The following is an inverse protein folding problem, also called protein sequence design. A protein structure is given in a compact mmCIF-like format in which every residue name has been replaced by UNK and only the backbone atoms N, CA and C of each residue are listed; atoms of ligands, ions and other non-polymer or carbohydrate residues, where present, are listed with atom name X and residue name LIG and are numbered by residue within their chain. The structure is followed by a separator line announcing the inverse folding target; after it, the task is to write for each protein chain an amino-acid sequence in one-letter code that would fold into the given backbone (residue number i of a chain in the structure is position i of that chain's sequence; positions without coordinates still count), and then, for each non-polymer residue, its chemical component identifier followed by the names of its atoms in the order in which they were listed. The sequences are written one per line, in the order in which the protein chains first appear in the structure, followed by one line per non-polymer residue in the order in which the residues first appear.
data_IF_933873969985
#
_entry.id   IF_933873969985
#
_cell.length_a   1.000
_cell.length_b   1.000
_cell.length_c   1.000
_cell.angle_alpha   90.00
_cell.angle_beta   90.00
_cell.angle_gamma   90.00
#
_symmetry.space_group_name_H-M   'P 1'
#
loop_
_entity.id
_entity.type
_entity.pdbx_description
1 polymer ?
#
# COMPACT_ATOMS: atom_id res chain seq x y z
N UNK A 1 13.43 27.96 1.44
CA UNK A 1 12.48 27.22 0.32
C UNK A 1 11.22 27.67 0.79
N UNK A 2 10.63 27.50 1.89
CA UNK A 2 9.04 27.45 1.99
C UNK A 2 8.31 28.97 1.59
N UNK A 3 9.53 29.95 2.25
CA UNK A 3 9.37 31.39 2.77
C UNK A 3 9.13 31.93 1.04
N UNK A 4 9.89 31.32 0.16
CA UNK A 4 10.25 31.93 -1.58
C UNK A 4 8.09 31.15 -2.22
N UNK A 5 8.31 30.30 -1.61
CA UNK A 5 6.52 29.62 -2.29
C UNK A 5 5.48 30.28 -1.59
N UNK A 6 5.71 30.23 -0.65
CA UNK A 6 4.52 31.19 -0.02
C UNK A 6 4.68 32.63 -0.30
N UNK A 7 5.77 33.08 -0.39
CA UNK A 7 5.52 35.36 -0.74
C UNK A 7 5.61 35.01 -2.28
N UNK A 8 6.76 35.12 -3.17
CA UNK A 8 7.23 35.60 -4.11
C UNK A 8 6.46 34.67 -5.10
N UNK A 9 6.40 33.09 -5.30
CA UNK A 9 5.52 32.96 -6.08
C UNK A 9 4.12 32.99 -6.39
N UNK A 10 3.57 32.99 -4.99
CA UNK A 10 1.97 33.31 -4.99
C UNK A 10 1.85 34.54 -5.82
N UNK A 11 2.39 36.02 -5.15
CA UNK A 11 2.35 37.02 -5.99
C UNK A 11 2.36 37.14 -7.81
N UNK A 12 3.13 35.77 -8.02
CA UNK A 12 3.63 36.50 -9.48
C UNK A 12 2.15 34.80 -9.97
N UNK A 13 1.46 34.07 -9.42
CA UNK A 13 0.75 33.37 -9.55
C UNK A 13 -1.03 33.93 -9.80
N UNK A 14 -0.75 34.72 -8.58
CA UNK A 14 -2.10 35.59 -8.21
C UNK A 14 -3.29 36.11 -9.32
N UNK A 15 -2.38 36.78 -10.20
CA UNK A 15 -2.82 37.35 -11.93
C UNK A 15 -3.50 36.11 -12.77
N UNK A 16 -2.67 35.30 -12.30
CA UNK A 16 -3.17 34.25 -13.45
C UNK A 16 -4.33 33.34 -12.53
N UNK A 17 -4.47 32.92 -11.76
CA UNK A 17 -5.38 32.06 -10.89
C UNK A 17 -6.50 32.81 -10.09
N UNK A 18 -7.38 33.62 -10.41
CA UNK A 18 -7.95 34.40 -9.64
C UNK A 18 -8.78 33.60 -8.28
N UNK A 19 -8.85 32.51 -8.20
CA UNK A 19 -9.11 32.09 -6.91
C UNK A 19 -8.14 32.06 -5.77
N UNK A 20 -6.61 32.09 -6.06
CA UNK A 20 -5.58 32.40 -5.55
C UNK A 20 -5.86 34.43 -5.16
N UNK A 21 -6.74 34.52 -5.60
CA UNK A 21 -6.97 36.33 -5.13
C UNK A 21 -7.90 36.22 -3.82
N UNK A 22 -8.84 35.47 -3.93
CA UNK A 22 -9.56 35.33 -2.95
C UNK A 22 -8.91 34.83 -1.15
N UNK A 23 -7.97 33.92 -1.65
CA UNK A 23 -7.63 33.58 0.18
C UNK A 23 -6.11 34.49 0.65
N UNK A 24 -6.43 34.91 1.89
CA UNK A 24 -4.88 35.15 2.47
C UNK A 24 -3.88 34.99 2.12
N UNK A 25 -2.61 35.83 1.72
CA UNK A 25 -1.65 34.99 1.46
C UNK A 25 -0.97 33.91 2.14
N UNK A 26 -1.10 34.56 3.46
CA UNK A 26 -0.25 33.18 4.75
C UNK A 26 -1.27 31.98 4.44
N UNK A 27 -2.23 32.14 3.82
CA UNK A 27 -3.15 30.73 3.74
C UNK A 27 -3.01 29.99 2.00
N UNK A 28 -2.87 30.93 1.23
CA UNK A 28 -2.82 30.60 -0.42
C UNK A 28 -2.15 29.74 -0.72
N UNK A 29 -1.03 29.14 0.25
CA UNK A 29 0.04 27.89 -0.07
C UNK A 29 -0.13 26.76 0.74
N UNK A 30 -1.22 27.09 1.71
CA UNK A 30 -1.66 25.77 2.43
C UNK A 30 -2.99 25.03 1.79
N UNK A 31 -3.88 26.67 1.30
CA UNK A 31 -4.99 26.00 0.46
C UNK A 31 -4.90 25.49 -0.53
N UNK A 32 -3.89 25.84 -1.68
CA UNK A 32 -3.26 25.35 -3.09
C UNK A 32 -3.37 23.51 -2.60
N UNK A 33 -2.32 23.18 -1.53
CA UNK A 33 -1.48 22.07 -1.34
C UNK A 33 -2.94 20.90 -0.85
N UNK A 34 -4.36 21.44 -0.45
CA UNK A 34 -5.53 21.21 0.26
C UNK A 34 -6.05 21.05 -0.76
N UNK A 35 -6.09 21.81 -2.16
CA UNK A 35 -7.58 21.23 -3.28
C UNK A 35 -6.44 20.89 -4.46
N UNK A 36 -6.90 19.65 -5.06
CA UNK A 36 -5.81 19.18 -5.91
C UNK A 36 -6.34 20.36 -7.76
N UNK A 37 -7.24 20.48 -7.02
CA UNK A 37 -7.75 21.31 -8.68
C UNK A 37 -7.19 22.69 -8.65
N UNK A 38 -6.96 23.26 -7.62
CA UNK A 38 -6.08 24.39 -7.35
C UNK A 38 -4.84 24.26 -7.53
N UNK A 39 -4.13 23.47 -7.12
CA UNK A 39 -3.12 22.88 -7.43
C UNK A 39 -2.92 22.72 -8.83
N UNK A 40 -3.24 22.28 -9.95
CA UNK A 40 -3.15 21.71 -11.21
C UNK A 40 -3.16 23.29 -11.90
N UNK A 41 -4.29 24.02 -11.68
CA UNK A 41 -4.27 25.59 -12.34
C UNK A 41 -3.27 25.89 -12.37
N UNK A 42 -2.56 25.75 -10.90
CA UNK A 42 -1.28 26.40 -10.71
C UNK A 42 -0.27 26.20 -11.27
N UNK A 43 0.12 25.01 -11.30
CA UNK A 43 1.20 24.35 -12.35
C UNK A 43 0.65 24.15 -13.68
N UNK A 44 -0.94 24.43 -14.46
CA UNK A 44 -0.56 24.83 -15.91
C UNK A 44 0.09 26.64 -15.81
N UNK A 45 -0.86 27.43 -14.80
CA UNK A 45 -0.40 28.58 -14.91
C UNK A 45 1.30 29.30 -14.83
N UNK A 46 1.99 28.30 -13.75
CA UNK A 46 3.59 28.20 -13.54
C UNK A 46 4.06 27.70 -15.10
N UNK A 47 3.36 26.59 -16.32
CA UNK A 47 4.10 25.68 -17.12
C UNK A 47 3.79 27.01 -18.63
N UNK A 48 3.27 27.39 -18.42
CA UNK A 48 2.08 28.95 -19.32
C UNK A 48 2.98 30.10 -19.04
N UNK A 49 3.40 30.72 -18.17
CA UNK A 49 4.07 32.04 -17.75
C UNK A 49 5.29 31.88 -17.24
N UNK A 50 6.43 30.65 -17.62
CA UNK A 50 7.49 30.06 -16.76
C UNK A 50 8.52 31.32 -17.12
N UNK A 51 8.14 32.25 -18.28
CA UNK A 51 9.74 33.39 -17.95
C UNK A 51 9.48 34.63 -17.05
N UNK A 52 7.89 34.43 -16.61
CA UNK A 52 7.68 35.69 -15.54
C UNK A 52 8.57 34.91 -14.05
N UNK A 53 8.74 33.98 -14.16
CA UNK A 53 9.05 33.04 -12.99
C UNK A 53 10.85 33.56 -12.67
N UNK A 54 11.39 33.77 -13.81
CA UNK A 54 12.96 34.14 -13.98
C UNK A 54 13.47 34.21 -12.72
N UNK A 55 13.06 35.77 -12.27
CA UNK A 55 13.48 36.17 -10.44
C UNK A 55 13.85 35.08 -9.89
N UNK A 56 12.86 33.95 -9.78
CA UNK A 56 12.82 33.07 -8.57
C UNK A 56 13.28 31.70 -9.13
N UNK A 57 13.55 31.55 -10.14
CA UNK A 57 14.31 30.21 -10.64
C UNK A 57 15.71 30.88 -11.68
N UNK A 58 16.25 31.12 -9.97
CA UNK A 58 17.58 31.22 -10.09
C UNK A 58 18.62 30.32 -9.92
N UNK A 59 20.09 29.88 -10.63
CA UNK A 59 21.07 29.37 -9.94
C UNK A 59 22.02 29.51 -8.42
N UNK A 60 23.10 29.22 -8.41
CA UNK A 60 23.81 29.74 -7.30
C UNK A 60 24.67 31.24 -7.49
N UNK A 61 24.69 30.96 -8.88
CA UNK A 61 25.44 32.74 -9.72
C UNK A 61 24.41 33.95 -9.52
N UNK A 62 23.03 33.68 -9.12
CA UNK A 62 21.74 34.02 -9.25
C UNK A 62 21.64 34.52 -11.38
N UNK A 63 21.55 33.12 -12.12
CA UNK A 63 21.26 33.52 -13.46
C UNK A 63 19.96 32.69 -13.61
N UNK A 64 19.34 33.05 -14.40
CA UNK A 64 18.06 32.49 -14.64
C UNK A 64 18.23 31.35 -15.10
N UNK A 65 17.41 30.13 -14.51
CA UNK A 65 17.84 28.89 -14.93
C UNK A 65 16.44 28.72 -15.63
N UNK A 66 15.88 27.96 -16.81
CA UNK A 66 15.83 27.03 -17.68
C UNK A 66 15.31 25.83 -17.83
N UNK A 67 16.24 25.08 -17.66
CA UNK A 67 16.23 23.53 -17.23
C UNK A 67 15.61 23.37 -16.03
N UNK A 68 14.74 22.52 -16.00
CA UNK A 68 14.10 21.68 -14.87
C UNK A 68 14.80 20.97 -14.04
N UNK A 69 15.74 20.31 -14.94
CA UNK A 69 17.08 19.27 -13.68
C UNK A 69 18.25 20.39 -13.57
N UNK A 70 18.33 21.83 -13.76
CA UNK A 70 19.46 22.20 -13.78
C UNK A 70 19.41 22.46 -11.85
N UNK A 71 20.40 22.90 -10.91
CA UNK A 71 20.35 23.34 -9.58
C UNK A 71 19.87 24.84 -9.59
N UNK A 72 18.87 24.90 -8.60
CA UNK A 72 18.54 26.44 -7.95
C UNK A 72 19.59 26.28 -6.71
N UNK A 73 19.62 27.74 -6.54
CA UNK A 73 20.00 28.50 -5.75
C UNK A 73 19.91 28.16 -4.12
N UNK A 74 18.88 27.11 -3.88
CA UNK A 74 18.56 26.54 -2.90
C UNK A 74 19.44 24.94 -2.65
N UNK A 75 19.97 24.70 -3.84
CA UNK A 75 20.85 23.39 -3.94
C UNK A 75 19.64 22.08 -4.55
N UNK A 76 18.46 22.09 -5.24
CA UNK A 76 17.59 21.55 -5.59
C UNK A 76 17.31 21.90 -6.52
N UNK A 77 16.84 20.73 -7.76
CA UNK A 77 16.70 20.75 -8.83
C UNK A 77 14.57 21.58 -9.07
N UNK A 78 13.93 22.06 -9.84
CA UNK A 78 12.92 22.28 -10.03
C UNK A 78 12.01 20.90 -9.95
N UNK A 79 12.56 19.75 -10.78
CA UNK A 79 11.71 18.56 -10.85
C UNK A 79 11.83 18.20 -9.01
N UNK A 80 12.80 18.21 -8.62
CA UNK A 80 12.55 17.82 -6.92
C UNK A 80 11.86 18.81 -6.24
N UNK A 81 11.66 20.11 -6.47
CA UNK A 81 10.93 21.00 -5.43
C UNK A 81 9.21 20.62 -6.16
N UNK A 82 8.90 20.39 -7.74
CA UNK A 82 7.56 19.92 -8.35
C UNK A 82 7.52 19.02 -7.15
N UNK A 83 8.08 17.03 -7.15
CA UNK A 83 8.17 15.97 -6.74
C UNK A 83 7.55 16.64 -5.29
N UNK A 84 8.19 17.44 -4.60
CA UNK A 84 8.01 17.97 -3.23
C UNK A 84 6.55 18.04 -2.31
N UNK A 85 6.02 18.67 -3.73
CA UNK A 85 4.65 19.28 -3.30
C UNK A 85 3.80 18.47 -3.68
N UNK A 86 4.21 17.78 -5.40
CA UNK A 86 3.04 16.72 -5.50
C UNK A 86 3.14 15.76 -4.35
N UNK A 87 4.38 15.27 -4.06
CA UNK A 87 4.23 14.39 -2.69
C UNK A 87 3.78 15.07 -1.29
N UNK A 88 4.00 15.96 -0.85
CA UNK A 88 2.73 16.80 0.02
C UNK A 88 1.08 16.52 -0.48
N UNK A 89 0.69 17.11 -1.05
CA UNK A 89 -0.42 17.28 -2.01
C UNK A 89 -1.16 16.28 -1.67
N UNK A 90 -0.39 14.89 -2.28
CA UNK A 90 -1.17 13.29 -2.12
C UNK A 90 -1.19 12.91 -0.32
N UNK A 91 0.11 13.47 -0.26
CA UNK A 91 -0.18 12.78 1.35
C UNK A 91 -1.36 13.24 1.93
N UNK A 92 -1.36 14.73 2.16
CA UNK A 92 -2.73 15.24 2.13
C UNK A 92 -3.75 14.69 1.96
N UNK A 93 -4.32 14.70 0.76
CA UNK A 93 -5.15 14.07 0.18
C UNK A 93 -5.55 13.05 1.34
N UNK A 94 -4.62 11.52 0.94
CA UNK A 94 -4.72 10.27 1.47
C UNK A 94 -5.26 10.21 3.05
N UNK A 95 -4.82 11.30 3.57
CA UNK A 95 -4.71 11.70 5.13
C UNK A 95 -6.42 12.23 5.29
N UNK A 96 -6.69 13.35 4.61
CA UNK A 96 -8.09 13.39 4.39
C UNK A 96 -9.45 12.51 4.05
N UNK A 97 -8.97 12.07 3.05
CA UNK A 97 -9.79 10.74 2.18
C UNK A 97 -9.90 9.87 3.68
N UNK A 98 -9.11 9.34 4.02
CA UNK A 98 -9.43 8.14 4.56
C UNK A 98 -9.71 8.57 6.30
N UNK A 99 -8.87 9.39 6.80
CA UNK A 99 -9.52 10.30 8.16
C UNK A 99 -10.40 11.56 8.00
N UNK A 100 -11.47 11.46 7.43
CA UNK A 100 -12.40 12.91 7.46
C UNK A 100 -12.08 13.49 8.66
N UNK A 101 -11.54 14.03 8.96
CA UNK A 101 -11.51 14.85 10.41
C UNK A 101 -12.91 15.62 10.61
N UNK A 102 -13.80 15.13 11.51
CA UNK A 102 -15.06 15.95 11.81
C UNK A 102 -14.85 17.49 11.38
N UNK A 103 -14.64 17.87 10.50
CA UNK A 103 -14.55 19.53 10.45
C UNK A 103 -15.04 20.47 11.71
N UNK A 104 -14.30 20.43 12.81
CA UNK A 104 -14.71 21.77 13.54
C UNK A 104 -15.61 22.57 12.89
N UNK A 105 -17.05 22.58 12.93
CA UNK A 105 -17.88 23.54 12.34
C UNK A 105 -17.17 24.88 13.14
N UNK A 106 -17.09 25.63 12.14
CA UNK A 106 -16.65 27.16 12.21
C UNK A 106 -17.05 27.68 13.40
N UNK A 107 -16.55 27.37 14.56
CA UNK A 107 -16.97 28.28 15.87
C UNK A 107 -18.16 29.57 15.75
N UNK A 108 -19.77 28.99 15.36
CA UNK A 108 -20.65 30.08 14.94
C UNK A 108 -20.18 31.00 16.24
N UNK A 109 -19.95 32.47 16.07
CA UNK A 109 -19.10 33.48 16.76
C UNK A 109 -20.06 33.60 17.88
N UNK A 110 -20.02 32.84 19.37
CA UNK A 110 -20.44 32.83 19.98
C UNK A 110 -20.95 34.63 20.83
N UNK A 111 -22.37 35.04 20.81
CA UNK A 111 -23.13 36.03 20.52
C UNK A 111 -22.04 36.98 22.42
N UNK A 112 -22.18 38.08 22.32
CA UNK A 112 -21.55 39.43 23.17
C UNK A 112 -21.92 39.14 24.83
N UNK A 113 -23.11 38.25 24.29
CA UNK A 113 -23.95 37.88 26.11
C UNK A 113 -23.37 36.88 27.11
N UNK A 114 -22.45 36.24 26.09
CA UNK A 114 -22.50 34.76 26.83
C UNK A 114 -20.66 35.18 27.35
N UNK A 115 -20.06 36.36 26.66
CA UNK A 115 -18.51 36.48 27.70
C UNK A 115 -18.74 37.28 28.96
N UNK A 116 -20.34 37.87 29.52
CA UNK A 116 -20.69 38.27 30.19
C UNK A 116 -20.34 37.43 31.82
N UNK A 117 -21.33 36.43 31.13
CA UNK A 117 -21.75 35.20 31.75
C UNK A 117 -20.31 34.20 32.92
N UNK A 118 -19.33 34.63 31.73
CA UNK A 118 -17.78 33.47 32.29
C UNK A 118 -16.61 34.58 32.96
N UNK A 119 -16.81 35.52 33.40
CA UNK A 119 -16.12 36.48 33.81
C UNK A 119 -17.06 36.54 35.56
N UNK A 120 -17.71 35.68 35.85
CA UNK A 120 -17.76 35.53 37.27
C UNK A 120 -17.73 34.39 37.62
N UNK A 121 -17.22 32.99 37.00
CA UNK A 121 -16.50 31.84 37.72
C UNK A 121 -14.86 31.95 37.37
N UNK A 122 -14.48 32.60 37.90
CA UNK A 122 -12.64 32.94 38.18
C UNK A 122 -12.52 31.50 39.19
N UNK A 123 -12.38 30.02 38.37
CA UNK A 123 -12.07 28.87 39.32
C UNK A 123 -10.32 28.60 37.80
N UNK A 124 -9.33 28.42 38.37
CA UNK A 124 -8.47 28.40 37.53
C UNK A 124 -8.12 26.75 36.94
N UNK A 125 -9.03 27.03 35.54
CA UNK A 125 -8.68 25.93 34.63
C UNK A 125 -7.55 25.73 33.84
N UNK A 126 -6.66 24.38 34.56
CA UNK A 126 -5.38 23.98 33.70
C UNK A 126 -5.91 23.85 31.90
N UNK A 127 -4.83 24.35 31.11
CA UNK A 127 -5.05 23.46 29.76
C UNK A 127 -5.44 22.51 29.75
N UNK A 128 -6.55 21.75 29.23
CA UNK A 128 -6.99 20.68 29.43
C UNK A 128 -5.99 20.05 27.88
N UNK A 129 -5.33 18.71 28.49
CA UNK A 129 -4.25 18.12 27.51
C UNK A 129 -5.46 17.67 25.79
N UNK A 130 -4.71 17.98 24.83
CA UNK A 130 -5.62 17.48 23.50
C UNK A 130 -6.04 16.14 23.49
N UNK A 131 -7.29 15.19 23.66
CA UNK A 131 -7.58 14.17 23.68
C UNK A 131 -7.31 13.18 22.88
N UNK A 132 -6.23 11.95 23.57
CA UNK A 132 -5.69 11.88 21.98
C UNK A 132 -6.65 10.76 21.01
N UNK A 133 -6.20 10.76 20.08
CA UNK A 133 -7.28 10.66 19.27
C UNK A 133 -7.83 9.43 19.27
N UNK A 134 -9.15 8.67 18.61
CA UNK A 134 -9.63 7.34 18.93
C UNK A 134 -9.20 6.65 18.01
N UNK A 135 -8.57 4.86 18.58
CA UNK A 135 -7.99 4.12 17.98
C UNK A 135 -8.20 3.89 16.61
N UNK A 136 -9.53 4.02 15.93
CA UNK A 136 -9.42 4.03 14.45
C UNK A 136 -9.20 4.75 14.06
N UNK A 137 -9.08 6.43 14.47
CA UNK A 137 -7.75 7.08 13.11
C UNK A 137 -7.11 7.24 13.12
N UNK A 138 -6.08 6.46 14.13
CA UNK A 138 -4.75 6.25 14.30
C UNK A 138 -4.60 5.55 13.32
N UNK A 139 -5.78 4.49 13.61
CA UNK A 139 -5.10 2.87 12.19
C UNK A 139 -5.04 3.41 10.50
N UNK A 140 -6.55 4.12 10.52
CA UNK A 140 -6.71 4.63 9.46
C UNK A 140 -5.66 5.81 8.69
N UNK A 141 -5.25 7.04 9.65
CA UNK A 141 -4.03 7.45 9.92
C UNK A 141 -2.41 6.25 9.07
N UNK A 142 -2.72 5.14 9.72
CA UNK A 142 -1.41 4.58 9.25
C UNK A 142 -1.38 3.99 7.92
N UNK A 143 -3.13 3.54 7.64
CA UNK A 143 -3.43 2.93 6.38
C UNK A 143 -2.92 4.34 5.32
N UNK A 144 -2.88 5.09 5.34
CA UNK A 144 -2.85 6.50 4.56
C UNK A 144 -1.03 6.50 4.67
N UNK A 145 -0.65 6.77 5.78
CA UNK A 145 0.76 6.59 5.33
C UNK A 145 1.90 5.86 4.67
N UNK A 146 0.61 4.12 4.85
CA UNK A 146 1.42 3.12 4.44
C UNK A 146 1.42 3.12 2.81
N UNK A 147 0.02 3.47 2.34
CA UNK A 147 -0.29 4.44 1.06
C UNK A 147 0.78 4.84 0.20
N UNK A 148 1.11 5.75 1.05
CA UNK A 148 1.87 6.94 0.93
C UNK A 148 3.26 6.76 0.40
N UNK A 149 3.83 5.79 1.47
CA UNK A 149 5.02 5.26 1.33
C UNK A 149 5.37 4.39 0.00
N UNK A 150 4.29 3.66 -0.05
CA UNK A 150 4.38 2.73 -1.34
C UNK A 150 4.42 3.57 -2.62
N UNK A 151 3.75 4.84 -2.61
CA UNK A 151 3.54 5.50 -3.83
C UNK A 151 4.88 6.60 -4.25
N UNK A 152 5.03 7.12 -2.79
CA UNK A 152 6.29 8.46 -2.70
C UNK A 152 7.23 8.33 -4.10
N UNK A 153 8.18 6.87 -4.13
CA UNK A 153 9.16 6.91 -4.64
C UNK A 153 8.84 7.45 -6.60
N UNK A 154 7.33 7.38 -6.88
CA UNK A 154 6.64 7.56 -8.12
C UNK A 154 5.81 8.71 -8.20
N UNK A 155 5.79 9.51 -7.14
CA UNK A 155 5.02 10.83 -7.51
C UNK A 155 6.23 11.92 -7.48
N UNK A 156 6.41 12.21 -8.59
CA UNK A 156 7.96 12.65 -9.34
C UNK A 156 7.32 13.73 -10.52
N UNK A 157 6.05 13.86 -11.12
CA UNK A 157 5.71 15.00 -11.94
C UNK A 157 4.81 15.67 -11.58
N UNK A 158 4.34 17.23 -11.72
CA UNK A 158 2.88 17.83 -11.75
C UNK A 158 1.63 17.01 -12.50
N UNK A 159 1.99 16.28 -13.42
CA UNK A 159 0.83 15.69 -14.27
C UNK A 159 -0.44 14.65 -13.35
N UNK A 160 1.05 14.10 -12.37
CA UNK A 160 0.12 13.20 -11.39
C UNK A 160 -0.77 14.08 -10.55
N UNK A 161 -0.75 14.87 -10.31
CA UNK A 161 -2.08 15.49 -9.15
C UNK A 161 -3.23 15.29 -9.92
N UNK A 162 -3.87 15.25 -10.63
CA UNK A 162 -5.33 15.47 -11.48
C UNK A 162 -5.87 13.57 -10.66
N UNK A 163 -4.14 13.07 -10.68
CA UNK A 163 -4.58 11.10 -10.41
C UNK A 163 -4.62 10.84 -9.63
N UNK A 164 -4.03 11.87 -8.17
CA UNK A 164 -4.42 11.56 -7.02
C UNK A 164 -5.69 10.93 -6.10
N UNK A 165 -6.53 11.44 -6.61
CA UNK A 165 -7.86 10.58 -6.17
C UNK A 165 -8.07 9.44 -6.68
N UNK A 166 -7.04 9.12 -7.48
CA UNK A 166 -7.79 7.35 -8.20
C UNK A 166 -6.41 6.45 -7.51
N UNK A 167 -5.31 7.18 -7.09
CA UNK A 167 -4.34 6.24 -6.26
C UNK A 167 -4.51 6.22 -4.53
N UNK A 168 -5.50 7.15 -4.33
CA UNK A 168 -6.11 7.43 -2.62
C UNK A 168 -6.94 6.00 -2.62
N UNK A 169 -7.58 5.27 -4.42
CA UNK A 169 -8.32 4.28 -4.04
C UNK A 169 -8.10 3.00 -4.36
N UNK A 170 -6.47 2.65 -4.09
CA UNK A 170 -5.66 2.02 -4.52
C UNK A 170 -5.15 0.84 -2.99
N UNK A 171 -4.88 -0.58 -3.10
CA UNK A 171 -4.55 -0.76 -2.08
C UNK A 171 -2.82 -0.56 -1.86
N UNK A 172 -2.72 -0.51 -0.85
CA UNK A 172 -0.86 -0.46 -1.04
C UNK A 172 -0.07 -1.32 -0.98
N UNK A 173 -0.24 -2.66 -1.81
CA UNK A 173 0.00 -3.98 -2.25
C UNK A 173 -0.14 -3.76 -3.65
N UNK A 174 -1.31 -3.13 -4.36
CA UNK A 174 -1.36 -2.88 -6.01
C UNK A 174 -0.68 -1.73 -6.00
N UNK A 175 -0.12 -0.08 -5.50
CA UNK A 175 1.07 0.47 -5.37
C UNK A 175 2.32 0.05 -5.25
N UNK A 176 2.99 -1.17 -4.71
CA UNK A 176 3.80 -1.43 -4.43
C UNK A 176 4.37 -2.34 -6.18
N UNK A 177 2.98 -3.19 -6.10
CA UNK A 177 3.27 -3.86 -7.42
C UNK A 177 3.17 -2.73 -8.79
N UNK A 178 2.48 -2.20 -8.97
CA UNK A 178 2.82 -0.86 -9.60
C UNK A 178 3.89 -0.53 -9.78
N UNK A 179 4.83 -0.15 -8.99
CA UNK A 179 5.84 0.41 -8.75
C UNK A 179 6.29 1.56 -9.67
N UNK A 180 7.64 1.58 -10.37
CA UNK A 180 7.87 2.50 -11.68
C UNK A 180 6.84 2.63 -12.67
N UNK A 181 6.18 1.30 -12.67
CA UNK A 181 4.93 1.37 -13.81
C UNK A 181 3.62 2.18 -14.06
N UNK A 182 3.53 2.96 -12.86
CA UNK A 182 2.77 3.83 -12.71
C UNK A 182 2.89 5.23 -13.35
N UNK A 183 3.85 5.75 -13.89
CA UNK A 183 4.74 6.85 -14.54
C UNK A 183 4.05 6.73 -15.91
N UNK A 184 4.24 5.29 -16.50
CA UNK A 184 3.32 5.13 -17.73
C UNK A 184 1.62 5.30 -17.75
N UNK A 185 1.09 5.26 -16.71
CA UNK A 185 -0.70 5.38 -16.12
C UNK A 185 -0.67 6.78 -16.40
N UNK A 186 -0.97 7.81 -17.81
CA UNK A 186 -1.19 8.80 -17.69
C UNK A 186 -2.57 8.90 -17.51
N UNK A 187 -3.83 7.72 -18.23
CA UNK A 187 -4.83 8.34 -18.34
C UNK A 187 -5.82 7.88 -16.71
N UNK A 188 -6.40 8.90 -16.37
CA UNK A 188 -7.47 8.69 -15.35
C UNK A 188 -8.23 7.20 -15.24
N UNK A 189 -9.05 6.79 -16.57
CA UNK A 189 -9.64 6.07 -16.51
C UNK A 189 -9.48 4.67 -16.68
N UNK A 190 -8.04 4.61 -17.29
CA UNK A 190 -7.53 3.74 -17.50
C UNK A 190 -6.95 2.93 -16.04
N UNK A 191 -6.67 4.20 -15.23
CA UNK A 191 -6.09 3.97 -14.02
C UNK A 191 -7.27 3.53 -13.61
N UNK A 192 -8.41 3.86 -13.11
CA UNK A 192 -9.36 3.38 -12.55
C UNK A 192 -10.05 2.05 -12.93
N UNK A 193 -9.84 1.89 -14.12
CA UNK A 193 -9.94 0.21 -14.45
C UNK A 193 -8.90 -1.26 -13.66
N UNK A 194 -7.60 -0.58 -13.64
CA UNK A 194 -6.54 -1.20 -12.63
C UNK A 194 -6.72 -1.38 -11.57
N UNK A 195 -7.64 -0.03 -10.99
CA UNK A 195 -8.18 -0.49 -9.68
C UNK A 195 -9.18 -1.35 -9.13
N UNK A 196 -10.37 -1.18 -10.15
CA UNK A 196 -11.35 -2.52 -10.01
C UNK A 196 -11.21 -3.39 -10.16
N UNK A 197 -10.36 -3.79 -11.16
CA UNK A 197 -10.22 -4.84 -12.05
C UNK A 197 -8.65 -5.68 -11.52
N UNK A 198 -8.56 -6.82 -11.02
CA UNK A 198 -7.79 -7.24 -10.09
C UNK A 198 -6.91 -8.00 -11.79
N UNK A 199 -7.81 -8.73 -13.09
CA UNK A 199 -7.39 -9.16 -14.06
C UNK A 199 -6.65 -8.17 -15.00
N UNK A 200 -7.33 -6.37 -14.77
CA UNK A 200 -6.28 -6.16 -15.78
C UNK A 200 -5.26 -5.47 -15.28
N UNK A 201 -4.93 -5.53 -13.78
CA UNK A 201 -3.69 -5.00 -13.03
C UNK A 201 -2.78 -6.44 -13.52
N UNK A 202 -3.22 -7.40 -13.37
CA UNK A 202 -2.33 -8.34 -13.82
C UNK A 202 -1.75 -8.85 -15.27
N UNK A 203 -2.72 -7.66 -16.18
CA UNK A 203 -2.24 -8.11 -17.51
C UNK A 203 -1.56 -6.55 -17.71
N UNK A 204 -1.36 -6.03 -16.77
CA UNK A 204 -0.04 -5.23 -16.95
C UNK A 204 1.56 -5.68 -16.74
N UNK A 205 1.18 -6.83 -15.64
CA UNK A 205 2.81 -7.24 -15.65
C UNK A 205 2.55 -8.75 -16.06
N UNK A 206 1.95 -9.37 -17.33
CA UNK A 206 2.23 -10.27 -18.38
C UNK A 206 2.52 -9.38 -19.68
N UNK A 207 3.94 -8.81 -19.38
CA UNK A 207 4.48 -8.49 -20.71
C UNK A 207 4.90 -9.60 -21.32
N UNK A 208 4.30 -9.62 -22.96
CA UNK A 208 4.96 -10.83 -23.79
C UNK A 208 6.55 -11.20 -23.67
N UNK A 209 6.69 -11.77 -23.44
CA UNK A 209 8.44 -12.14 -23.62
C UNK A 209 8.89 -12.33 -24.79
N UNK A 210 9.72 -10.58 -24.96
CA UNK A 210 10.74 -10.35 -25.92
C UNK A 210 12.13 -12.02 -25.96
N UNK A 211 12.59 -12.17 -26.20
CA UNK A 211 13.90 -13.64 -26.05
C UNK A 211 14.97 -12.61 -25.80
N UNK A 212 15.03 -11.67 -24.48
CA UNK A 212 16.73 -11.41 -24.04
C UNK A 212 16.97 -13.05 -23.48
N UNK A 213 18.17 -12.93 -23.71
CA UNK A 213 18.82 -13.72 -22.98
C UNK A 213 18.95 -14.24 -21.52
N UNK A 214 19.01 -15.21 -21.22
CA UNK A 214 18.33 -15.57 -19.51
C UNK A 214 19.91 -15.35 -18.48
N UNK A 215 20.00 -14.30 -18.18
CA UNK A 215 20.72 -14.17 -16.93
C UNK A 215 20.07 -14.84 -15.56
N UNK A 216 20.60 -15.64 -15.37
CA UNK A 216 20.01 -16.52 -13.83
C UNK A 216 19.74 -15.53 -12.34
N UNK A 217 18.34 -15.32 -12.77
CA UNK A 217 17.71 -14.58 -11.75
C UNK A 217 16.72 -16.09 -11.44
N UNK A 218 16.57 -15.83 -10.40
CA UNK A 218 15.84 -16.56 -9.59
C UNK A 218 14.08 -16.62 -10.11
N UNK A 219 13.57 -17.50 -11.07
CA UNK A 219 12.79 -17.69 -11.07
C UNK A 219 11.66 -17.82 -9.92
N UNK A 220 10.49 -17.09 -9.67
CA UNK A 220 9.59 -17.08 -9.03
C UNK A 220 8.56 -18.30 -8.49
N UNK A 221 8.98 -19.04 -8.24
CA UNK A 221 8.37 -20.89 -7.88
C UNK A 221 6.83 -20.67 -6.86
N UNK A 222 6.39 -19.41 -6.93
CA UNK A 222 5.61 -19.87 -6.04
C UNK A 222 4.39 -19.78 -6.76
N UNK A 223 3.59 -21.05 -5.85
CA UNK A 223 2.01 -21.75 -6.06
C UNK A 223 1.02 -20.24 -6.41
N UNK A 224 0.49 -20.50 -7.55
CA UNK A 224 -0.16 -20.13 -8.03
C UNK A 224 -1.69 -20.38 -7.59
N UNK A 225 -2.97 -19.59 -7.15
CA UNK A 225 -3.90 -19.70 -7.00
C UNK A 225 -4.53 -20.90 -7.66
N UNK A 226 -4.29 -20.32 -9.10
CA UNK A 226 -5.26 -20.92 -10.33
C UNK A 226 -4.89 -22.66 -10.50
N UNK A 227 -4.01 -22.79 -10.06
CA UNK A 227 -2.91 -24.17 -10.08
C UNK A 227 -3.55 -24.73 -9.16
N UNK A 228 -3.51 -24.47 -7.62
CA UNK A 228 -3.98 -25.10 -6.67
C UNK A 228 -5.48 -24.87 -6.14
N UNK A 229 -6.07 -24.60 -6.51
CA UNK A 229 -7.34 -24.38 -6.45
C UNK A 229 -8.27 -25.12 -7.30
N UNK A 230 -9.35 -25.69 -7.07
CA UNK A 230 -10.50 -26.40 -7.84
C UNK A 230 -10.99 -25.39 -8.41
N UNK A 231 -11.56 -26.05 -9.83
CA UNK A 231 -12.88 -25.11 -10.33
C UNK A 231 -14.37 -25.00 -9.19
N UNK A 232 -14.11 -23.88 -9.27
CA UNK A 232 -15.28 -23.56 -7.75
C UNK A 232 -14.17 -22.98 -6.80
N UNK A 233 -13.26 -23.11 -6.62
CA UNK A 233 -12.59 -22.30 -5.56
C UNK A 233 -12.28 -22.45 -4.09
N UNK A 234 -13.12 -23.90 -4.29
CA UNK A 234 -13.68 -24.36 -2.30
C UNK A 234 -12.73 -25.34 -2.22
N UNK A 235 -12.08 -25.88 -2.96
CA UNK A 235 -11.09 -26.71 -2.12
C UNK A 235 -9.40 -27.26 -3.43
N UNK A 236 -8.67 -28.06 -2.80
CA UNK A 236 -7.84 -28.33 -3.30
C UNK A 236 -7.75 -28.91 -4.42
N UNK A 237 -6.99 -28.96 -5.70
CA UNK A 237 -6.87 -29.57 -6.99
C UNK A 237 -5.82 -30.23 -6.83
N UNK A 238 -6.32 -31.64 -6.55
CA UNK A 238 -5.17 -32.78 -6.00
C UNK A 238 -4.44 -33.24 -7.46
N UNK A 239 -4.48 -32.95 -8.25
CA UNK A 239 -3.61 -33.25 -9.41
C UNK A 239 -2.19 -32.21 -9.21
N UNK A 240 -2.75 -30.90 -9.20
CA UNK A 240 -1.44 -30.39 -8.67
C UNK A 240 -0.59 -30.84 -8.13
N UNK A 241 -1.01 -31.26 -7.15
CA UNK A 241 -0.03 -32.11 -6.10
C UNK A 241 0.55 -33.51 -6.47
N UNK A 242 0.20 -33.97 -7.27
CA UNK A 242 1.34 -34.90 -7.65
C UNK A 242 2.55 -34.95 -8.14
N UNK A 243 3.16 -34.22 -8.62
CA UNK A 243 4.32 -33.82 -8.84
C UNK A 243 5.32 -33.92 -7.40
N UNK A 244 4.35 -32.73 -6.57
CA UNK A 244 5.61 -32.51 -5.00
C UNK A 244 4.95 -34.01 -4.24
N UNK A 245 4.01 -34.59 -4.12
CA UNK A 245 3.75 -35.99 -3.76
C UNK A 245 4.66 -37.01 -3.85
N UNK A 246 5.56 -36.60 -4.71
CA UNK A 246 6.07 -37.77 -5.65
C UNK A 246 7.54 -37.89 -5.48
N UNK A 247 7.97 -36.46 -4.90
CA UNK A 247 9.09 -36.04 -4.67
C UNK A 247 9.71 -36.89 -3.37
N UNK A 248 10.65 -37.56 -3.49
CA UNK A 248 11.72 -38.11 -2.30
C UNK A 248 11.82 -37.41 -1.10
N UNK A 249 12.42 -35.88 -0.94
CA UNK A 249 12.78 -35.08 -0.23
C UNK A 249 11.72 -34.73 0.97
N UNK A 250 9.97 -34.83 -0.10
CA UNK A 250 8.84 -34.49 0.78
C UNK A 250 8.76 -35.64 1.02
N UNK A 251 8.35 -36.81 0.90
CA UNK A 251 8.51 -38.52 1.27
C UNK A 251 8.80 -38.46 3.09
N UNK A 252 10.48 -38.17 2.45
CA UNK A 252 11.29 -38.56 3.42
C UNK A 252 10.94 -37.89 4.73
N UNK A 253 10.27 -36.68 4.96
CA UNK A 253 9.96 -35.82 5.91
C UNK A 253 8.70 -36.32 6.27
N UNK A 254 7.30 -36.93 5.73
CA UNK A 254 6.03 -37.16 6.08
C UNK A 254 6.49 -38.29 6.54
N UNK A 255 5.85 -38.85 7.84
CA UNK A 255 5.71 -39.89 8.76
C UNK A 255 4.59 -41.37 7.43
N UNK A 256 3.92 -40.56 7.10
CA UNK A 256 2.92 -41.21 5.98
C UNK A 256 3.41 -41.60 4.81
N UNK A 257 4.59 -40.87 4.23
CA UNK A 257 5.08 -40.32 2.99
C UNK A 257 5.12 -42.05 2.23
N UNK A 258 5.00 -43.12 2.70
CA UNK A 258 4.70 -44.49 2.60
C UNK A 258 3.36 -44.83 2.00
N UNK A 259 2.24 -44.25 2.20
CA UNK A 259 0.96 -44.24 1.74
C UNK A 259 0.16 -43.20 1.14
N UNK A 260 0.55 -43.00 -0.24
CA UNK A 260 0.10 -42.16 -0.79
C UNK A 260 -1.50 -41.67 -0.86
N UNK A 261 -2.52 -42.99 -0.01
CA UNK A 261 -3.78 -42.58 -0.07
C UNK A 261 -4.16 -41.46 1.28
N UNK A 262 -3.41 -41.51 2.20
CA UNK A 262 -3.37 -40.88 3.28
C UNK A 262 -3.32 -39.33 2.90
N UNK A 263 -2.37 -39.16 1.91
CA UNK A 263 -1.45 -37.95 1.84
C UNK A 263 -2.86 -37.40 0.93
N UNK A 264 -3.85 -37.92 0.27
CA UNK A 264 -4.38 -37.43 -0.79
C UNK A 264 -5.70 -36.75 -0.19
N UNK A 265 -6.23 -38.13 0.75
CA UNK A 265 -7.19 -37.90 1.60
C UNK A 265 -7.20 -36.74 2.74
N UNK A 266 -5.86 -36.45 2.82
CA UNK A 266 -5.48 -34.89 4.11
C UNK A 266 -5.73 -33.70 3.41
N UNK A 267 -5.13 -33.89 2.29
CA UNK A 267 -4.62 -32.71 1.46
C UNK A 267 -6.59 -32.52 0.92
N UNK A 268 -7.10 -33.31 0.41
CA UNK A 268 -8.51 -33.56 -0.30
C UNK A 268 -9.67 -32.79 1.28
N UNK A 269 -8.80 -32.99 2.29
CA UNK A 269 -10.18 -31.91 3.53
C UNK A 269 -9.94 -31.19 3.19
N UNK A 270 -9.07 -30.20 2.87
CA UNK A 270 -8.32 -28.72 3.26
C UNK A 270 -9.20 -27.43 2.23
N UNK A 271 -9.94 -26.67 2.72
CA UNK A 271 -10.92 -26.06 2.43
C UNK A 271 -10.01 -24.56 0.84
N UNK A 272 -10.61 -24.52 0.24
CA UNK A 272 -9.62 -23.56 -0.82
C UNK A 272 -9.80 -22.08 0.58
N UNK A 273 -10.42 -21.64 0.56
CA UNK A 273 -10.03 -20.07 2.00
C UNK A 273 -9.05 -20.67 2.49
N UNK A 274 -8.28 -21.65 2.99
CA UNK A 274 -7.26 -21.94 3.56
C UNK A 274 -5.90 -21.65 2.94
N UNK A 275 -6.07 -22.80 2.03
CA UNK A 275 -5.09 -22.25 0.74
C UNK A 275 -4.73 -21.43 0.13
N UNK A 276 -5.63 -20.57 -0.24
CA UNK A 276 -5.55 -18.87 -0.20
C UNK A 276 -4.67 -18.15 0.74
N UNK A 277 -5.30 -18.15 1.80
CA UNK A 277 -4.79 -17.10 2.79
C UNK A 277 -2.89 -17.75 2.81
N UNK A 278 -2.78 -19.48 3.13
CA UNK A 278 -1.45 -19.93 3.47
C UNK A 278 -0.77 -18.90 1.78
N UNK A 279 -0.91 -19.27 0.56
CA UNK A 279 -0.52 -19.21 -0.43
C UNK A 279 -0.62 -17.48 -1.26
N UNK A 280 -1.31 -16.63 -0.30
CA UNK A 280 -1.41 -15.08 -0.29
C UNK A 280 -0.46 -14.46 0.47
N UNK A 281 -0.41 -15.25 1.58
CA UNK A 281 -0.08 -14.32 2.80
C UNK A 281 1.76 -14.89 3.25
N UNK A 282 1.43 -16.13 2.44
CA UNK A 282 3.40 -16.63 2.68
C UNK A 282 4.34 -16.64 1.15
N UNK A 283 3.29 -16.64 0.56
CA UNK A 283 3.89 -16.99 -1.36
C UNK A 283 4.96 -18.37 -0.85
N UNK A 284 3.94 -19.28 -0.40
CA UNK A 284 4.77 -20.82 -0.48
C UNK A 284 4.75 -21.56 -1.80
N UNK A 285 5.60 -22.46 -2.21
CA UNK A 285 5.83 -22.91 -3.68
C UNK A 285 4.96 -24.33 -2.92
N UNK A 286 4.73 -25.12 -4.00
CA UNK A 286 3.58 -26.51 -4.16
C UNK A 286 3.81 -27.08 -3.63
N UNK A 287 5.26 -27.80 -3.01
CA UNK A 287 5.54 -28.75 -2.31
C UNK A 287 5.96 -28.11 -1.04
N UNK A 288 6.46 -26.99 -0.45
CA UNK A 288 6.08 -26.52 0.89
C UNK A 288 4.71 -26.60 1.37
N UNK A 289 3.98 -26.00 0.34
CA UNK A 289 2.52 -26.19 0.55
C UNK A 289 1.70 -27.47 1.34
N UNK A 290 2.36 -28.31 0.51
CA UNK A 290 1.46 -29.98 0.35
C UNK A 290 2.84 -30.43 1.57
N UNK A 291 3.51 -30.23 2.21
CA UNK A 291 4.06 -30.44 3.15
C UNK A 291 3.93 -29.67 5.01
N UNK A 292 3.62 -28.38 4.36
CA UNK A 292 3.18 -27.82 5.97
C UNK A 292 1.80 -28.46 6.19
N UNK A 293 0.87 -29.16 4.58
CA UNK A 293 -0.81 -29.67 5.45
C UNK A 293 -0.60 -30.88 6.03
N UNK A 294 0.01 -31.75 5.31
CA UNK A 294 0.59 -33.30 5.93
C UNK A 294 1.38 -33.46 7.02
N UNK A 295 2.35 -32.47 7.57
CA UNK A 295 2.58 -32.64 8.95
C UNK A 295 1.60 -32.04 10.03
N UNK A 296 1.38 -30.81 9.50
CA UNK A 296 -0.27 -30.50 10.41
C UNK A 296 -0.91 -31.53 10.72
N UNK A 297 -1.81 -32.27 9.80
CA UNK A 297 -2.35 -33.42 9.59
C UNK A 297 -1.92 -34.27 10.51
N UNK A 298 -0.15 -34.86 10.34
CA UNK A 298 0.01 -36.04 11.34
C UNK A 298 -0.06 -35.55 13.07
N UNK A 299 0.66 -34.44 12.88
CA UNK A 299 0.81 -33.91 15.05
C UNK A 299 -0.41 -33.16 15.21
N UNK A 300 -1.35 -33.09 14.12
CA UNK A 300 -2.34 -32.34 14.71
C UNK A 300 -3.97 -33.66 15.01
N UNK A 301 -3.46 -34.82 14.31
CA UNK A 301 -5.15 -35.33 14.24
C UNK A 301 -5.24 -34.78 13.28
N UNK A 302 -6.36 -36.18 12.71
CA UNK A 302 -7.88 -35.57 11.87
C UNK A 302 -8.42 -34.52 12.32
N UNK A 303 -9.34 -34.87 13.36
CA UNK A 303 -10.27 -33.91 13.76
C UNK A 303 -9.82 -32.50 14.03
N UNK A 304 -9.11 -32.35 14.57
CA UNK A 304 -7.87 -30.59 14.91
C UNK A 304 -7.90 -30.83 13.39
N UNK A 305 -7.07 -31.42 12.64
CA UNK A 305 -6.50 -30.29 11.01
C UNK A 305 -7.96 -30.02 10.56
N UNK A 306 -8.96 -31.01 10.55
CA UNK A 306 -10.18 -30.81 9.59
C UNK A 306 -10.77 -29.20 10.43
N UNK A 307 -10.83 -29.33 11.73
CA UNK A 307 -11.40 -27.61 12.15
C UNK A 307 -10.79 -26.97 11.90
N UNK A 308 -9.27 -26.85 11.25
CA UNK A 308 -8.15 -25.37 11.69
C UNK A 308 -8.32 -25.77 9.80
N UNK A 309 -8.08 -26.20 8.84
CA UNK A 309 -7.80 -26.46 7.29
C UNK A 309 -8.76 -27.08 6.64
N UNK A 310 -9.87 -27.11 7.37
CA UNK A 310 -10.94 -27.57 6.45
C UNK A 310 -11.68 -27.20 6.04
N UNK A 311 -13.52 -27.45 5.63
CA UNK A 311 -14.11 -26.48 4.94
C UNK A 311 -15.60 -26.72 5.57
N UNK A 312 -15.92 -25.48 6.74
CA UNK A 312 -14.97 -24.38 6.59
C UNK A 312 -13.98 -24.35 7.57
N UNK A 313 -12.65 -23.87 7.30
CA UNK A 313 -11.61 -23.80 8.43
C UNK A 313 -11.68 -22.87 9.06
N UNK A 314 -11.03 -22.98 10.32
CA UNK A 314 -10.79 -21.35 10.92
C UNK A 314 -10.13 -20.61 10.81
N UNK A 315 -10.44 -19.15 10.06
CA UNK A 315 -9.80 -18.31 9.58
C UNK A 315 -8.75 -17.19 10.88
N UNK A 316 -9.36 -17.55 12.36
CA UNK A 316 -8.42 -16.51 12.89
C UNK A 316 -7.37 -17.81 13.51
N UNK A 317 -7.49 -19.16 13.66
CA UNK A 317 -6.23 -20.11 13.83
C UNK A 317 -5.25 -19.88 12.57
N UNK A 318 -5.66 -19.55 11.11
CA UNK A 318 -4.98 -19.69 10.26
C UNK A 318 -4.07 -18.23 10.00
N UNK A 319 -4.64 -17.25 10.73
CA UNK A 319 -3.83 -15.90 11.01
C UNK A 319 -3.12 -15.95 11.72
N UNK A 320 -3.27 -16.55 12.76
CA UNK A 320 -2.34 -16.79 13.73
C UNK A 320 -0.80 -17.55 13.20
N UNK A 321 -1.47 -18.59 12.07
CA UNK A 321 -0.38 -19.35 12.06
C UNK A 321 0.48 -18.61 10.62
N UNK A 322 0.13 -18.04 10.19
CA UNK A 322 0.48 -17.16 9.03
C UNK A 322 1.12 -15.89 9.87
N UNK A 323 1.12 -15.18 10.60
CA UNK A 323 1.92 -14.46 11.65
C UNK A 323 2.75 -15.20 12.14
N UNK A 324 2.76 -16.19 12.72
CA UNK A 324 3.79 -16.81 13.56
C UNK A 324 4.96 -17.27 12.28
N UNK A 325 4.09 -17.75 11.36
CA UNK A 325 5.18 -18.31 10.01
C UNK A 325 5.75 -16.97 9.60
N UNK A 326 5.62 -15.79 9.30
CA UNK A 326 6.48 -14.95 9.18
C UNK A 326 7.06 -14.22 9.69
N UNK A 327 6.82 -14.42 11.08
CA UNK A 327 7.85 -13.42 12.31
C UNK A 327 9.12 -14.55 12.13
N UNK A 328 9.13 -16.22 11.84
CA UNK A 328 10.25 -17.10 11.65
C UNK A 328 10.63 -16.94 10.63
N UNK A 329 10.12 -15.71 9.81
CA UNK A 329 10.98 -16.12 7.91
C UNK A 329 10.39 -17.21 6.84
N UNK A 330 9.98 -17.42 7.32
CA UNK A 330 9.08 -18.93 6.83
C UNK A 330 8.22 -18.00 5.06
N UNK A 331 9.35 -18.52 3.95
CA UNK A 331 9.13 -17.64 2.35
C UNK A 331 9.35 -18.56 1.54
N UNK A 332 9.25 -18.63 0.30
CA UNK A 332 9.54 -19.55 -1.09
C UNK A 332 11.16 -20.32 -0.72
N UNK A 333 11.84 -19.23 -0.15
CA UNK A 333 13.21 -19.61 -0.15
C UNK A 333 13.61 -20.56 1.22
N UNK A 334 12.61 -20.40 2.21
CA UNK A 334 12.83 -21.57 3.22
C UNK A 334 13.01 -23.24 2.91
N UNK A 335 13.73 -24.09 3.25
CA UNK A 335 14.08 -25.81 3.11
C UNK A 335 12.53 -25.90 3.20
N UNK A 336 12.28 -27.27 2.62
CA UNK A 336 11.40 -28.09 3.01
C UNK A 336 11.34 -28.65 4.82
N UNK A 337 12.79 -28.61 5.13
CA UNK A 337 12.76 -29.42 5.92
C UNK A 337 12.51 -28.31 7.24
N UNK A 338 13.08 -27.14 7.40
CA UNK A 338 12.69 -26.07 8.05
C UNK A 338 11.13 -25.97 7.80
N UNK A 339 10.79 -25.80 7.25
CA UNK A 339 9.21 -25.79 7.34
C UNK A 339 8.59 -27.05 7.80
N UNK A 340 8.68 -28.10 8.14
CA UNK A 340 8.28 -29.40 8.48
C UNK A 340 8.26 -29.07 10.49
N UNK A 341 9.67 -28.64 10.11
CA UNK A 341 10.58 -28.31 12.18
C UNK A 341 9.55 -27.50 12.72
N UNK A 342 9.57 -25.75 11.62
CA UNK A 342 8.15 -24.93 12.08
C UNK A 342 6.71 -25.97 12.49
N UNK A 343 5.88 -26.30 11.53
CA UNK A 343 5.00 -26.85 12.00
C UNK A 343 4.89 -28.05 12.81
N UNK A 344 5.49 -28.71 13.06
CA UNK A 344 5.89 -29.46 14.15
C UNK A 344 5.61 -28.58 15.45
N UNK A 345 6.70 -27.78 15.80
CA UNK A 345 6.58 -26.66 16.94
C UNK A 345 5.57 -26.61 16.87
N UNK A 346 4.46 -26.18 16.05
CA UNK A 346 3.04 -24.90 16.56
C UNK A 346 2.00 -25.88 16.98
N UNK A 347 2.24 -26.90 16.50
CA UNK A 347 1.41 -28.06 16.85
C UNK A 347 1.38 -28.93 17.91
N UNK A 348 2.69 -29.02 18.33
CA UNK A 348 3.12 -29.79 19.88
C UNK A 348 3.09 -28.99 21.08
N UNK A 349 2.86 -27.63 21.00
CA UNK A 349 2.23 -26.46 21.70
C UNK A 349 1.37 -26.68 22.33
N UNK A 350 0.15 -27.05 21.67
CA UNK A 350 -1.03 -26.73 21.61
C UNK A 350 -1.89 -28.29 22.14
N UNK A 351 -1.38 -29.29 22.14
CA UNK A 351 -1.75 -30.86 22.60
C UNK A 351 -1.41 -30.56 24.41
#
# INVERSE_FOLDING_TARGET
MNETLQGSVVEILAPFVPELKNIPRDQAYQRALGDLTLLERCFSAFRAQRAKFSQVLVDAAKTPVTDDGAELSCGRTLEQVVAMIVRTAAKRHFRARMCPRPQMAEAEPVGLMTKVATMLKVGPCAPAKPKAPPAADAAQRARADELYDALKANLLHEWQVPLVPTYADMTPNLARALGPKILELRDPDHLRRIVDDPAEAAALFDVPDAPEPPTAGSKDERARLSDVLAPGGQRLRMEAFNFALREETLRSLVKSGRRMSLMTEALSAVGGGTAKILVAELGLRMDQLALILLVAHEVAGPDTFARVFGHPGDPAMLMRLTQKARQQGISQKTSLADCAAFTRRLFVRQS
#
